data_IF_827521215851
#
_entry.id   IF_827521215851
#
_cell.length_a   1.000
_cell.length_b   1.000
_cell.length_c   1.000
_cell.angle_alpha   90.00
_cell.angle_beta   90.00
_cell.angle_gamma   90.00
#
_symmetry.space_group_name_H-M   'P 1'
#
loop_
_entity.id
_entity.type
_entity.pdbx_description
1 polymer ?
#
# COMPACT_ATOMS: atom_id res chain seq x y z
N UNK A 1 -26.76 32.49 -49.52
CA UNK A 1 -26.26 31.35 -49.12
C UNK A 1 -25.55 31.10 -47.88
N UNK A 2 -25.91 30.26 -47.11
CA UNK A 2 -25.28 30.52 -45.21
C UNK A 2 -23.90 29.91 -45.57
N UNK A 3 -23.08 30.22 -45.38
CA UNK A 3 -21.58 29.49 -45.13
C UNK A 3 -22.02 28.24 -44.33
N UNK A 4 -21.34 27.16 -45.10
CA UNK A 4 -21.33 25.83 -44.56
C UNK A 4 -20.53 25.81 -43.16
N UNK A 5 -20.41 25.82 -42.06
CA UNK A 5 -19.47 25.89 -40.63
C UNK A 5 -19.50 24.90 -40.84
N UNK A 6 -18.14 25.20 -41.17
CA UNK A 6 -17.09 23.76 -41.28
C UNK A 6 -17.39 23.10 -39.96
N UNK A 7 -17.37 22.20 -40.00
CA UNK A 7 -17.97 21.06 -39.02
C UNK A 7 -16.14 20.80 -38.58
N UNK A 8 -15.56 21.11 -36.94
CA UNK A 8 -14.18 21.41 -36.64
C UNK A 8 -14.43 19.95 -36.21
N UNK A 9 -14.24 19.27 -36.63
CA UNK A 9 -14.15 17.34 -35.95
C UNK A 9 -12.59 17.54 -35.83
N UNK A 10 -12.59 16.91 -34.16
CA UNK A 10 -11.41 16.55 -33.16
C UNK A 10 -11.10 15.01 -33.80
N UNK A 11 -11.62 13.90 -34.72
CA UNK A 11 -11.25 13.09 -34.91
C UNK A 11 -9.41 13.21 -35.51
N UNK A 12 -9.02 11.82 -34.69
CA UNK A 12 -7.73 11.92 -35.09
C UNK A 12 -6.78 13.15 -34.10
N UNK A 13 -7.26 13.92 -34.06
CA UNK A 13 -6.33 15.29 -33.86
C UNK A 13 -6.01 15.08 -32.00
N UNK A 14 -6.73 14.69 -31.05
CA UNK A 14 -6.45 14.34 -29.67
C UNK A 14 -5.44 13.11 -29.60
N UNK A 15 -4.96 12.35 -30.62
CA UNK A 15 -4.63 10.93 -30.14
C UNK A 15 -3.16 10.86 -29.81
N UNK A 16 -2.34 12.22 -30.35
CA UNK A 16 -1.02 12.63 -29.72
C UNK A 16 -1.25 13.37 -28.65
N UNK A 17 -2.38 13.92 -28.02
CA UNK A 17 -2.09 14.92 -26.93
C UNK A 17 -1.48 14.25 -25.69
N UNK A 18 -0.63 15.40 -25.11
CA UNK A 18 0.01 14.87 -23.74
C UNK A 18 0.97 13.76 -23.98
N UNK A 19 1.46 13.80 -22.75
CA UNK A 19 2.26 12.94 -22.51
C UNK A 19 1.51 11.00 -23.03
N UNK A 20 0.52 10.90 -22.66
CA UNK A 20 0.18 9.52 -22.52
C UNK A 20 -0.31 9.10 -23.92
N UNK A 21 -0.72 9.84 -24.52
CA UNK A 21 -1.58 9.82 -26.20
C UNK A 21 -2.40 8.76 -26.44
N UNK A 22 -2.54 7.60 -27.26
CA UNK A 22 -3.93 6.40 -26.88
C UNK A 22 -3.34 6.09 -25.86
N UNK A 23 -2.77 5.99 -25.06
CA UNK A 23 -2.62 5.33 -23.34
C UNK A 23 -3.80 5.73 -22.96
N UNK A 24 -4.32 7.26 -22.83
CA UNK A 24 -5.17 8.02 -21.70
C UNK A 24 -6.54 7.62 -21.47
N UNK A 25 -6.96 7.08 -20.72
CA UNK A 25 -7.62 6.95 -19.82
C UNK A 25 -8.45 5.25 -20.52
N UNK A 26 -7.90 4.48 -21.11
CA UNK A 26 -8.00 3.11 -20.88
C UNK A 26 -7.94 2.26 -19.87
N UNK A 27 -7.41 2.28 -18.47
CA UNK A 27 -7.38 2.14 -16.97
C UNK A 27 -8.21 3.23 -16.12
N UNK A 28 -9.26 2.14 -15.77
CA UNK A 28 -10.05 2.95 -14.20
C UNK A 28 -8.88 2.54 -13.30
N UNK A 29 -8.22 3.56 -12.35
CA UNK A 29 -7.46 3.01 -10.91
C UNK A 29 -8.17 3.83 -10.24
N UNK A 30 -8.81 2.35 -9.10
CA UNK A 30 -9.21 2.82 -7.65
C UNK A 30 -7.68 2.58 -6.62
N UNK A 31 -8.16 3.23 -5.06
CA UNK A 31 -7.48 3.12 -4.36
C UNK A 31 -8.08 2.08 -3.00
N UNK A 32 -7.90 1.18 -2.38
CA UNK A 32 -8.32 1.10 -1.07
C UNK A 32 -7.50 0.50 0.10
N UNK A 33 -7.91 0.95 1.19
CA UNK A 33 -6.94 1.10 2.43
C UNK A 33 -7.78 0.35 3.64
N UNK A 34 -7.34 0.52 4.62
CA UNK A 34 -7.72 0.73 6.37
C UNK A 34 -8.07 2.01 6.54
N UNK A 35 -9.48 2.04 6.86
CA UNK A 35 -9.74 3.48 7.40
C UNK A 35 -9.71 3.58 8.73
N UNK A 36 -9.51 2.92 9.50
CA UNK A 36 -9.36 2.94 10.76
C UNK A 36 -8.67 1.78 11.29
N UNK A 37 -7.22 1.78 11.38
CA UNK A 37 -6.46 0.80 11.89
C UNK A 37 -5.43 1.66 12.80
N UNK A 38 -4.91 0.97 13.83
CA UNK A 38 -3.91 1.22 14.71
C UNK A 38 -2.50 1.07 14.22
N UNK A 39 -1.72 2.19 14.46
CA UNK A 39 -0.60 2.21 14.05
C UNK A 39 0.50 2.31 14.86
N UNK A 40 0.49 2.52 16.23
CA UNK A 40 1.36 3.72 17.02
C UNK A 40 1.28 4.60 16.91
N UNK A 41 1.54 5.39 17.88
CA UNK A 41 1.15 6.91 17.95
C UNK A 41 1.71 7.99 17.19
N UNK A 42 2.65 7.38 16.88
CA UNK A 42 3.09 8.31 15.65
C UNK A 42 2.79 8.43 14.31
N UNK A 43 1.60 7.76 14.13
CA UNK A 43 0.86 7.08 12.74
C UNK A 43 -0.05 7.16 12.58
N UNK A 44 -0.93 8.15 11.61
CA UNK A 44 -2.88 8.39 11.95
C UNK A 44 -3.47 7.02 11.30
N UNK A 45 -4.14 6.93 12.00
CA UNK A 45 -5.15 5.29 12.01
C UNK A 45 -5.59 5.17 10.00
N UNK A 46 -5.58 6.81 9.22
CA UNK A 46 -6.01 6.40 8.20
C UNK A 46 -4.51 5.81 7.01
N UNK A 47 -3.78 5.15 7.85
CA UNK A 47 -2.19 5.60 7.34
C UNK A 47 -2.72 4.88 5.92
N UNK A 48 -3.25 3.59 5.81
CA UNK A 48 -3.28 2.97 4.53
C UNK A 48 -3.71 3.22 3.39
N UNK A 49 -5.30 4.30 4.10
CA UNK A 49 -5.99 5.14 3.06
C UNK A 49 -4.86 6.50 2.38
N UNK A 50 -4.19 6.63 3.08
CA UNK A 50 -3.18 8.04 2.49
C UNK A 50 -1.62 7.05 1.16
N UNK A 51 -1.39 5.91 1.47
CA UNK A 51 -0.40 5.44 1.32
C UNK A 51 -1.04 4.73 -0.29
N UNK A 52 -2.13 4.21 0.02
CA UNK A 52 -2.86 3.34 -1.02
C UNK A 52 -3.43 5.11 -2.62
N UNK A 53 -4.09 5.69 -1.74
CA UNK A 53 -4.59 7.10 -2.70
C UNK A 53 -3.11 7.47 -3.51
N UNK A 54 -1.92 7.90 -2.79
CA UNK A 54 -0.80 8.61 -3.59
C UNK A 54 -0.28 7.62 -4.34
N UNK A 55 -0.62 5.96 -3.84
CA UNK A 55 0.01 5.07 -5.13
C UNK A 55 -0.28 5.03 -6.49
N UNK A 56 -2.21 4.87 -6.02
CA UNK A 56 -2.55 4.78 -7.08
C UNK A 56 -2.74 6.26 -8.15
N UNK A 57 -2.51 7.72 -7.24
CA UNK A 57 -2.61 9.17 -8.09
C UNK A 57 -1.67 8.76 -8.81
N UNK A 58 -0.42 9.02 -8.48
CA UNK A 58 0.76 8.75 -8.98
C UNK A 58 1.25 7.84 -10.29
N UNK A 59 0.72 6.27 -9.61
CA UNK A 59 0.46 5.27 -11.15
C UNK A 59 -0.39 6.34 -12.04
N UNK A 60 -1.83 6.90 -11.88
CA UNK A 60 -2.78 7.60 -12.57
C UNK A 60 -1.51 8.71 -13.84
N UNK A 61 -0.75 9.20 -12.76
CA UNK A 61 0.31 10.40 -13.23
C UNK A 61 1.38 9.87 -14.15
N UNK A 62 1.68 8.55 -14.19
CA UNK A 62 2.51 7.85 -15.08
C UNK A 62 2.09 7.29 -15.91
N UNK A 63 1.10 6.52 -16.43
CA UNK A 63 0.72 6.23 -17.06
C UNK A 63 -0.52 6.29 -18.12
N UNK A 64 -1.07 7.22 -17.54
CA UNK A 64 -2.12 7.81 -18.31
C UNK A 64 -3.38 7.16 -17.99
N UNK A 65 -3.55 6.47 -17.38
CA UNK A 65 -4.91 6.22 -16.69
C UNK A 65 -5.27 6.65 -15.60
N UNK A 66 -6.91 6.34 -15.65
CA UNK A 66 -7.55 7.57 -14.78
C UNK A 66 -7.85 7.22 -13.28
N UNK A 67 -7.17 7.82 -12.12
CA UNK A 67 -7.98 7.67 -10.62
C UNK A 67 -8.86 7.86 -11.03
N UNK A 68 -10.13 7.06 -10.14
CA UNK A 68 -11.67 7.67 -9.89
C UNK A 68 -11.59 7.95 -9.20
N UNK A 69 -11.35 6.98 -7.46
CA UNK A 69 -12.04 7.44 -6.25
C UNK A 69 -11.40 6.20 -5.48
N UNK A 70 -11.13 6.48 -3.88
CA UNK A 70 -10.85 5.38 -2.93
C UNK A 70 -11.91 4.64 -2.47
N UNK A 71 -12.08 3.35 -2.33
CA UNK A 71 -13.14 2.47 -1.99
C UNK A 71 -12.71 2.43 -0.13
N UNK A 72 -13.85 2.98 0.48
CA UNK A 72 -13.56 3.26 1.83
C UNK A 72 -14.44 2.24 2.84
N UNK A 73 -13.99 1.27 2.33
CA UNK A 73 -14.18 -0.47 3.29
C UNK A 73 -13.51 -1.22 3.06
N UNK A 74 -12.46 -1.97 4.16
CA UNK A 74 -11.79 -2.84 4.61
C UNK A 74 -12.27 -4.19 5.00
N UNK A 75 -11.06 -5.24 4.72
CA UNK A 75 -11.14 -6.07 5.84
C UNK A 75 -9.90 -6.54 6.42
N UNK A 76 -9.59 -7.45 6.80
CA UNK A 76 -8.95 -8.31 7.88
C UNK A 76 -8.78 -9.64 7.38
N UNK A 77 -7.70 -10.31 7.31
CA UNK A 77 -7.47 -11.71 7.64
C UNK A 77 -8.17 -12.79 8.88
N UNK A 78 -8.10 -12.05 9.82
CA UNK A 78 -7.55 -12.00 11.22
C UNK A 78 -8.85 -11.97 11.68
N UNK A 79 -10.08 -11.95 11.11
CA UNK A 79 -10.98 -11.60 11.41
C UNK A 79 -11.96 -13.19 12.49
N UNK A 80 -12.70 -12.49 13.90
CA UNK A 80 -13.22 -11.28 14.12
C UNK A 80 -12.17 -10.47 14.99
N UNK A 81 -10.77 -10.90 15.22
CA UNK A 81 -10.24 -10.84 16.18
C UNK A 81 -9.30 -8.87 15.98
N UNK A 82 -9.34 -9.27 14.78
CA UNK A 82 -9.08 -8.11 14.03
C UNK A 82 -9.43 -6.64 14.37
N UNK A 83 -10.61 -6.52 14.49
CA UNK A 83 -11.67 -5.53 15.61
C UNK A 83 -10.92 -5.00 16.23
N UNK A 84 -9.80 -5.42 17.27
CA UNK A 84 -9.18 -4.59 18.21
C UNK A 84 -8.32 -3.89 17.75
N UNK A 85 -7.69 -3.68 16.73
CA UNK A 85 -6.74 -2.97 15.98
C UNK A 85 -7.71 -2.24 14.50
N UNK A 86 -8.36 -2.56 14.52
CA UNK A 86 -8.84 -2.40 13.18
C UNK A 86 -10.52 -2.23 13.14
N UNK A 87 -10.93 -1.80 13.89
CA UNK A 87 -12.30 -1.70 13.93
C UNK A 87 -13.84 -1.40 13.34
N UNK A 88 -12.94 -0.94 11.99
CA UNK A 88 -14.00 -0.81 10.61
C UNK A 88 -14.14 -1.75 9.40
N UNK A 89 -13.37 -3.24 9.99
CA UNK A 89 -13.51 -3.62 8.91
C UNK A 89 -14.55 -4.87 9.13
N UNK A 90 -15.09 -5.23 7.68
CA UNK A 90 -15.81 -6.30 7.56
C UNK A 90 -15.49 -7.54 7.13
N UNK A 91 -16.37 -8.58 7.04
CA UNK A 91 -16.18 -9.98 6.78
C UNK A 91 -15.92 -9.73 4.83
N UNK A 92 -14.88 -10.62 4.57
CA UNK A 92 -14.53 -10.35 3.23
C UNK A 92 -15.99 -10.23 2.25
N UNK A 93 -16.83 -11.40 2.07
CA UNK A 93 -18.10 -11.78 1.24
C UNK A 93 -18.70 -10.08 1.54
N UNK A 94 -19.02 -9.48 2.65
CA UNK A 94 -19.46 -8.62 2.18
C UNK A 94 -18.70 -7.71 1.44
N UNK A 95 -16.95 -7.09 1.45
CA UNK A 95 -16.59 -6.01 1.18
C UNK A 95 -16.80 -6.60 0.19
N UNK A 96 -16.47 -7.87 -0.74
CA UNK A 96 -16.29 -8.41 -2.05
C UNK A 96 -17.61 -7.04 -3.11
N UNK A 97 -19.01 -8.06 -2.42
CA UNK A 97 -20.14 -7.02 -2.64
C UNK A 97 -20.68 -5.87 -2.73
N UNK A 98 -19.71 -4.74 -1.63
CA UNK A 98 -19.73 -3.66 -1.90
C UNK A 98 -19.06 -2.87 -2.71
N UNK A 99 -17.68 -3.86 -3.32
CA UNK A 99 -16.83 -3.37 -3.96
C UNK A 99 -17.16 -3.61 -5.34
N UNK A 100 -18.27 -4.72 -5.58
CA UNK A 100 -18.76 -4.83 -6.68
C UNK A 100 -19.87 -3.74 -7.15
N UNK A 101 -20.80 -3.14 -5.89
CA UNK A 101 -21.77 -2.22 -6.11
C UNK A 101 -21.01 -0.78 -7.02
N UNK A 102 -19.79 -0.50 -5.96
CA UNK A 102 -19.28 0.55 -6.45
C UNK A 102 -18.41 0.51 -7.26
N UNK A 103 -18.00 -0.36 -7.97
CA UNK A 103 -17.16 -0.16 -9.07
C UNK A 103 -18.26 0.01 -10.33
N UNK A 104 -19.38 -1.03 -10.23
CA UNK A 104 -20.66 -0.66 -11.01
C UNK A 104 -20.71 0.37 -11.20
N UNK A 105 -21.27 1.32 -10.41
CA UNK A 105 -21.85 2.89 -10.07
C UNK A 105 -20.73 3.51 -11.18
N UNK A 106 -19.48 3.47 -10.45
CA UNK A 106 -18.14 4.40 -11.29
C UNK A 106 -18.44 3.64 -12.96
N UNK A 107 -18.38 2.68 -13.23
CA UNK A 107 -18.57 2.44 -14.39
C UNK A 107 -19.32 2.26 -15.59
N UNK A 108 -20.46 2.88 -14.90
CA UNK A 108 -21.69 3.08 -15.82
C UNK A 108 -21.43 4.73 -15.77
N UNK A 109 -21.30 5.43 -14.79
CA UNK A 109 -20.86 7.03 -15.26
C UNK A 109 -19.86 7.39 -16.68
N UNK A 110 -18.90 6.59 -16.53
CA UNK A 110 -17.58 6.37 -18.00
C UNK A 110 -18.18 5.98 -19.19
N UNK A 111 -19.17 5.05 -18.75
CA UNK A 111 -20.02 4.38 -19.89
C UNK A 111 -21.00 5.33 -20.55
N UNK A 112 -21.37 6.30 -19.67
CA UNK A 112 -22.63 7.08 -20.07
C UNK A 112 -21.80 8.85 -20.85
N UNK A 113 -20.14 8.93 -20.59
CA UNK A 113 -19.73 9.80 -21.35
C UNK A 113 -19.03 8.99 -22.79
N UNK A 114 -19.38 7.91 -22.57
CA UNK A 114 -18.93 7.23 -23.91
C UNK A 114 -17.42 6.78 -23.81
N UNK A 115 -16.67 6.74 -22.87
CA UNK A 115 -15.29 5.77 -22.65
C UNK A 115 -15.51 4.49 -22.26
N UNK A 116 -14.55 4.06 -22.57
CA UNK A 116 -14.34 2.29 -22.61
C UNK A 116 -13.92 2.27 -20.77
N UNK A 117 -14.38 1.27 -19.92
CA UNK A 117 -14.95 1.22 -18.53
C UNK A 117 -14.09 -0.39 -18.46
N UNK A 118 -13.79 -0.88 -19.14
CA UNK A 118 -13.28 -2.03 -19.51
C UNK A 118 -12.01 -2.60 -18.71
N UNK A 119 -11.62 -1.81 -18.10
CA UNK A 119 -10.02 -2.62 -17.37
C UNK A 119 -9.79 -1.65 -16.29
N UNK A 120 -9.34 -2.60 -15.29
CA UNK A 120 -9.77 -1.62 -13.78
C UNK A 120 -8.46 -2.33 -12.71
N UNK A 121 -7.93 -0.94 -12.39
CA UNK A 121 -6.53 -1.44 -11.24
C UNK A 121 -7.38 -1.01 -9.72
N UNK A 122 -7.41 -2.09 -8.73
CA UNK A 122 -7.71 -0.98 -7.68
C UNK A 122 -6.10 -1.49 -6.38
N UNK A 123 -5.39 -0.64 -6.25
CA UNK A 123 -4.25 -0.99 -5.61
C UNK A 123 -4.32 -0.35 -4.09
N UNK A 124 -4.44 -1.76 -3.27
CA UNK A 124 -4.64 -1.74 -1.65
C UNK A 124 -2.96 -1.34 -1.04
N UNK A 125 -3.70 -0.41 -0.04
CA UNK A 125 -2.48 0.34 0.83
C UNK A 125 -2.73 -0.63 2.13
N UNK A 126 -3.58 -1.90 2.16
CA UNK A 126 -3.75 -2.68 3.42
C UNK A 126 -3.47 -4.03 3.17
N UNK A 127 -2.70 -4.56 3.67
CA UNK A 127 -2.30 -5.88 3.49
C UNK A 127 -3.68 -6.91 3.87
N UNK A 128 -4.36 -6.70 4.97
CA UNK A 128 -5.37 -7.54 5.26
C UNK A 128 -6.39 -7.27 4.34
N UNK A 129 -6.77 -6.86 3.25
CA UNK A 129 -7.46 -6.71 1.83
C UNK A 129 -7.01 -8.15 1.13
N UNK A 130 -5.35 -8.78 1.33
CA UNK A 130 -5.36 -9.78 0.60
C UNK A 130 -6.36 -10.54 -0.05
N UNK A 131 -7.62 -11.15 0.92
CA UNK A 131 -8.73 -11.90 0.94
C UNK A 131 -9.10 -11.49 -0.53
N UNK A 132 -9.07 -10.22 -0.84
CA UNK A 132 -9.82 -9.61 -1.93
C UNK A 132 -9.68 -10.38 -3.78
N UNK A 133 -8.09 -11.07 -3.62
CA UNK A 133 -7.44 -11.93 -4.74
C UNK A 133 -8.44 -12.80 -4.83
N UNK A 134 -8.73 -13.68 -4.12
CA UNK A 134 -9.48 -15.16 -4.20
C UNK A 134 -10.49 -14.50 -5.05
N UNK A 135 -11.41 -13.66 -4.65
CA UNK A 135 -12.56 -13.30 -6.00
C UNK A 135 -12.35 -12.25 -7.02
N UNK A 136 -11.21 -12.30 -7.12
CA UNK A 136 -10.71 -11.40 -8.45
C UNK A 136 -11.71 -11.81 -9.76
N UNK A 137 -11.73 -13.32 -10.11
CA UNK A 137 -12.25 -13.88 -11.14
C UNK A 137 -13.76 -13.87 -10.89
N UNK A 138 -14.52 -13.55 -10.26
CA UNK A 138 -15.90 -12.84 -9.44
C UNK A 138 -16.16 -11.70 -9.82
N UNK A 139 -15.40 -11.04 -9.78
CA UNK A 139 -15.68 -9.49 -9.51
C UNK A 139 -15.44 -9.07 -10.96
N UNK A 140 -14.13 -9.79 -11.79
CA UNK A 140 -14.25 -9.59 -12.66
C UNK A 140 -15.55 -10.05 -13.89
N UNK A 141 -15.75 -11.33 -13.34
CA UNK A 141 -16.84 -11.27 -14.69
C UNK A 141 -18.62 -10.94 -14.57
N UNK A 142 -18.70 -10.81 -13.07
CA UNK A 142 -19.89 -9.75 -12.71
C UNK A 142 -19.95 -8.42 -13.40
N UNK A 143 -18.88 -7.82 -13.51
CA UNK A 143 -18.46 -6.56 -14.11
C UNK A 143 -18.36 -6.77 -14.99
N UNK A 144 -18.66 -7.40 -16.41
CA UNK A 144 -18.11 -7.88 -17.30
C UNK A 144 -16.35 -7.04 -17.50
N UNK A 145 -15.61 -7.10 -16.90
CA UNK A 145 -14.19 -6.39 -17.23
C UNK A 145 -13.64 -7.26 -18.17
N UNK A 146 -12.92 -6.68 -19.08
CA UNK A 146 -11.56 -7.40 -20.05
C UNK A 146 -10.69 -7.76 -18.83
N UNK A 147 -9.97 -6.52 -18.08
CA UNK A 147 -9.43 -6.93 -17.05
C UNK A 147 -9.40 -6.23 -15.61
N UNK A 148 -9.06 -6.92 -14.81
CA UNK A 148 -9.23 -6.45 -13.06
C UNK A 148 -7.31 -6.89 -12.19
N UNK A 149 -6.82 -5.94 -12.28
CA UNK A 149 -6.06 -5.98 -11.17
C UNK A 149 -6.22 -5.56 -9.77
N UNK A 150 -5.81 -6.29 -8.62
CA UNK A 150 -5.99 -6.08 -7.37
C UNK A 150 -4.76 -6.37 -7.12
N UNK A 151 -3.97 -5.12 -6.77
CA UNK A 151 -3.05 -4.80 -6.31
C UNK A 151 -2.21 -4.33 -5.49
N UNK A 152 -1.85 -5.95 -4.16
CA UNK A 152 -1.40 -5.12 -2.70
C UNK A 152 -0.16 -4.55 -2.99
N UNK A 153 -0.01 -4.32 -1.57
CA UNK A 153 1.57 -3.23 -1.13
C UNK A 153 2.75 -4.44 -1.30
N UNK A 154 2.69 -5.78 -1.01
CA UNK A 154 3.79 -6.49 -1.00
C UNK A 154 4.39 -7.01 -1.96
N UNK A 155 3.35 -6.88 -3.32
CA UNK A 155 3.43 -8.00 -4.43
C UNK A 155 4.60 -6.91 -4.98
N UNK A 156 5.80 -6.30 -4.65
CA UNK A 156 6.95 -5.43 -5.44
C UNK A 156 7.97 -6.70 -5.33
N UNK A 157 8.07 -8.32 -4.46
CA UNK A 157 9.28 -8.73 -4.43
C UNK A 157 9.47 -9.74 -5.12
N UNK A 158 8.70 -10.87 -5.55
CA UNK A 158 9.24 -11.66 -6.13
C UNK A 158 9.73 -11.42 -7.52
N UNK A 159 8.63 -10.52 -8.17
CA UNK A 159 9.53 -10.43 -10.09
C UNK A 159 10.36 -9.10 -9.88
N UNK A 160 10.34 -8.21 -8.92
CA UNK A 160 11.26 -7.16 -8.72
C UNK A 160 12.66 -6.62 -7.93
N UNK A 161 12.85 -8.14 -7.25
CA UNK A 161 14.00 -8.26 -6.56
C UNK A 161 15.07 -7.89 -6.57
N UNK A 162 15.64 -7.95 -8.16
CA UNK A 162 17.13 -7.77 -8.66
C UNK A 162 16.40 -6.31 -9.11
N UNK A 163 15.63 -5.80 -8.77
CA UNK A 163 15.84 -4.25 -9.39
C UNK A 163 16.08 -3.22 -7.85
N UNK A 164 15.37 -3.63 -6.93
CA UNK A 164 14.72 -3.88 -5.38
C UNK A 164 16.80 -3.67 -5.23
N UNK A 165 16.97 -4.71 -5.11
CA UNK A 165 18.40 -5.02 -4.67
C UNK A 165 19.33 -3.81 -5.19
N UNK A 166 19.46 -3.59 -6.42
CA UNK A 166 20.42 -2.86 -7.14
C UNK A 166 20.13 -1.32 -6.33
N UNK A 167 18.66 -1.32 -6.54
CA UNK A 167 18.26 0.86 -6.00
C UNK A 167 18.74 0.26 -4.39
N UNK A 168 18.64 -0.05 -3.75
CA UNK A 168 18.97 -0.40 -2.53
C UNK A 168 20.35 -0.54 -2.30
N UNK A 169 21.45 -0.55 -3.47
CA UNK A 169 22.82 -0.06 -3.57
C UNK A 169 22.91 0.81 -3.69
N UNK A 170 22.23 1.17 -4.55
CA UNK A 170 22.47 2.93 -4.79
C UNK A 170 22.47 3.59 -3.42
N UNK A 171 21.28 3.61 -3.25
CA UNK A 171 20.76 4.17 -2.26
C UNK A 171 21.65 4.09 -0.42
N UNK A 172 22.30 2.93 -0.52
CA UNK A 172 23.08 2.71 0.52
C UNK A 172 24.22 3.83 0.50
N UNK A 173 24.56 3.64 -1.07
CA UNK A 173 26.02 4.86 -1.35
C UNK A 173 25.97 6.01 -0.88
N UNK A 174 24.60 6.55 -1.39
CA UNK A 174 24.49 7.48 -1.50
C UNK A 174 23.98 8.36 -0.06
N UNK A 175 23.42 7.50 0.92
CA UNK A 175 23.02 7.85 2.55
C UNK A 175 24.71 7.37 3.24
N UNK A 176 26.00 6.61 2.48
CA UNK A 176 27.24 6.62 3.70
C UNK A 176 27.79 7.71 4.22
N UNK A 177 28.10 7.62 4.98
CA UNK A 177 28.78 8.99 5.91
C UNK A 177 29.95 8.45 6.04
N UNK A 178 30.81 9.27 6.59
CA UNK A 178 32.37 8.97 7.22
C UNK A 178 32.43 7.70 8.38
N UNK A 179 31.38 8.25 9.35
CA UNK A 179 31.09 6.99 9.75
C UNK A 179 30.58 5.87 10.31
N UNK A 180 29.53 5.91 8.89
CA UNK A 180 28.84 4.43 8.38
C UNK A 180 28.87 4.25 6.95
N UNK A 181 29.04 2.90 7.17
CA UNK A 181 29.56 2.23 4.95
C UNK A 181 28.50 1.98 4.49
N UNK A 182 28.55 2.44 3.37
CA UNK A 182 27.01 1.72 2.72
C UNK A 182 26.82 0.29 2.87
N UNK A 183 27.71 -0.40 3.44
CA UNK A 183 27.84 -1.69 2.97
C UNK A 183 26.49 -2.19 4.61
N UNK A 184 26.62 -1.53 5.47
CA UNK A 184 26.29 -1.34 6.71
C UNK A 184 24.64 -0.97 7.00
N UNK A 185 24.68 0.47 5.62
CA UNK A 185 23.47 0.80 5.47
C UNK A 185 22.52 -0.46 4.72
N UNK A 186 23.17 -0.54 3.56
CA UNK A 186 22.35 -1.68 2.53
C UNK A 186 22.06 -2.80 3.63
N UNK A 187 22.65 -3.46 4.71
CA UNK A 187 21.98 -4.40 5.40
C UNK A 187 20.80 -4.14 6.39
N UNK A 188 21.00 -2.68 7.12
CA UNK A 188 19.87 -1.93 7.51
C UNK A 188 18.54 -2.22 6.40
N UNK A 189 18.98 -1.38 5.67
CA UNK A 189 17.26 -1.69 4.28
C UNK A 189 17.09 -2.44 4.24
N UNK A 190 18.06 -3.46 4.11
CA UNK A 190 17.33 -4.96 3.05
C UNK A 190 16.71 -5.71 4.52
N UNK A 191 17.12 -5.17 5.68
CA UNK A 191 16.49 -5.91 6.76
C UNK A 191 15.39 -5.09 7.02
N UNK A 192 14.69 -3.71 7.00
CA UNK A 192 13.95 -3.06 6.99
C UNK A 192 12.69 -3.71 5.98
N UNK A 193 12.97 -3.86 4.86
CA UNK A 193 12.48 -4.29 3.75
C UNK A 193 11.93 -5.52 4.13
N UNK A 194 12.77 -6.50 4.44
CA UNK A 194 12.56 -8.23 4.75
C UNK A 194 11.72 -8.46 5.81
N UNK A 195 11.78 -7.48 6.67
CA UNK A 195 10.92 -7.60 8.13
C UNK A 195 9.65 -6.70 8.05
N UNK A 196 9.31 -5.97 6.87
CA UNK A 196 8.13 -5.21 6.27
C UNK A 196 6.69 -6.19 7.17
N UNK A 197 6.50 -5.39 7.89
CA UNK A 197 5.14 -5.90 8.67
C UNK A 197 4.57 -4.97 9.46
N UNK A 198 3.40 -5.06 9.51
CA UNK A 198 2.29 -3.75 10.37
C UNK A 198 2.95 -3.15 11.18
N UNK A 199 2.93 -1.98 11.02
CA UNK A 199 3.57 -0.75 12.36
C UNK A 199 5.05 -0.73 12.42
N UNK A 200 5.84 -1.35 11.75
CA UNK A 200 7.26 -1.40 11.90
C UNK A 200 7.68 -0.17 10.99
N UNK A 201 9.51 -0.48 10.76
CA UNK A 201 10.07 0.51 10.36
C UNK A 201 10.15 0.82 8.63
N UNK A 202 9.38 -0.09 8.24
CA UNK A 202 9.00 -0.24 6.64
C UNK A 202 7.80 0.99 6.76
N UNK A 203 6.65 1.14 7.81
CA UNK A 203 5.57 1.96 7.68
C UNK A 203 5.79 3.17 7.95
N UNK A 204 6.82 3.45 8.95
CA UNK A 204 6.91 4.56 9.45
C UNK A 204 7.66 5.52 8.06
N UNK A 205 8.87 4.37 7.70
CA UNK A 205 9.50 5.23 6.66
C UNK A 205 8.46 5.91 5.55
N UNK A 206 7.61 4.60 4.86
CA UNK A 206 6.72 5.48 3.76
C UNK A 206 5.98 6.31 4.53
N UNK A 207 5.66 6.71 5.95
CA UNK A 207 4.62 7.77 6.45
C UNK A 207 5.44 8.83 6.27
N UNK A 208 7.11 8.83 7.15
CA UNK A 208 7.87 9.46 6.49
C UNK A 208 7.78 10.15 5.12
N UNK A 209 8.01 9.64 3.99
CA UNK A 209 8.32 9.80 2.63
C UNK A 209 6.59 10.64 2.42
N UNK A 210 5.53 9.78 2.99
CA UNK A 210 4.24 10.89 2.51
C UNK A 210 4.02 12.03 3.50
N UNK A 211 4.96 12.28 4.57
CA UNK A 211 4.96 13.45 5.22
C UNK A 211 3.76 13.94 6.30
N UNK A 212 3.76 13.02 6.57
CA UNK A 212 2.37 12.00 7.53
C UNK A 212 2.89 11.84 9.19
N UNK A 213 4.29 11.33 9.12
CA UNK A 213 4.90 10.68 10.25
C UNK A 213 4.90 12.21 11.29
N UNK A 214 4.42 11.77 12.37
CA UNK A 214 4.85 12.93 14.17
C UNK A 214 5.84 12.53 14.39
N UNK A 215 6.90 12.95 14.28
CA UNK A 215 7.92 12.85 14.81
C UNK A 215 8.13 13.00 16.07
N UNK A 216 7.56 13.67 17.09
CA UNK A 216 7.54 14.16 18.06
C UNK A 216 6.88 12.90 18.91
N UNK A 217 5.67 12.23 18.29
CA UNK A 217 4.81 11.37 18.68
C UNK A 217 6.02 10.08 18.25
N UNK A 218 6.81 9.83 17.48
CA UNK A 218 7.73 8.68 17.26
C UNK A 218 8.65 8.87 18.49
N UNK A 219 9.69 10.10 19.36
CA UNK A 219 10.63 10.30 19.58
C UNK A 219 9.96 9.55 21.39
N UNK A 220 8.63 10.26 21.71
CA UNK A 220 8.27 9.78 23.00
C UNK A 220 7.57 8.26 23.09
N UNK A 221 7.51 7.57 22.25
CA UNK A 221 7.56 6.18 21.73
C UNK A 221 8.84 5.59 21.84
N UNK A 222 9.73 5.84 20.82
CA UNK A 222 11.10 5.44 21.13
C UNK A 222 11.83 5.38 22.66
N UNK A 223 11.14 6.55 23.51
CA UNK A 223 11.98 6.33 24.54
C UNK A 223 11.04 5.70 25.62
N UNK A 224 10.07 5.34 25.21
CA UNK A 224 9.34 4.43 26.43
C UNK A 224 9.90 2.62 25.61
N UNK A 225 10.13 2.50 24.64
CA UNK A 225 10.14 1.80 23.82
C UNK A 225 12.11 1.45 24.74
N UNK A 226 12.50 2.29 24.80
CA UNK A 226 14.01 2.10 25.15
C UNK A 226 13.86 2.10 26.87
N UNK A 227 13.10 2.76 27.46
CA UNK A 227 12.84 2.31 29.24
C UNK A 227 12.08 1.07 29.20
N UNK A 228 11.34 0.24 28.66
CA UNK A 228 10.85 -0.84 29.00
C UNK A 228 9.94 -1.06 28.01
N UNK A 229 10.98 -1.76 27.19
CA UNK A 229 10.14 -2.58 25.32
C UNK A 229 8.42 -2.94 25.81
N UNK A 230 8.28 -4.04 27.00
CA UNK A 230 7.46 -4.53 26.97
C UNK A 230 6.30 -3.91 26.98
N UNK A 231 6.30 -3.23 28.24
CA UNK A 231 5.38 -1.89 28.73
C UNK A 231 4.73 -1.17 27.45
N UNK A 232 5.81 -0.32 26.79
CA UNK A 232 5.50 -0.24 25.56
C UNK A 232 4.44 -0.44 24.51
N UNK A 233 5.15 -1.99 24.48
CA UNK A 233 4.03 -2.82 23.35
C UNK A 233 2.74 -3.07 23.97
N UNK A 234 2.13 -2.86 25.10
CA UNK A 234 1.61 -2.80 26.26
C UNK A 234 0.21 -1.37 25.68
N UNK A 235 1.46 -0.39 25.79
CA UNK A 235 0.50 0.91 25.63
C UNK A 235 0.18 0.79 24.17
N UNK A 236 0.91 0.64 23.63
CA UNK A 236 0.79 0.53 21.85
C UNK A 236 0.52 -0.44 21.19
N UNK A 237 -0.33 -1.29 21.29
CA UNK A 237 -0.41 -3.10 20.95
C UNK A 237 -0.04 -3.16 19.14
N UNK A 238 -0.03 -2.14 18.46
CA UNK A 238 0.07 -2.77 17.04
C UNK A 238 1.53 -2.64 16.37
N UNK A 239 2.17 -1.71 17.40
CA UNK A 239 3.74 -1.70 16.76
C UNK A 239 4.23 -2.94 16.61
N UNK A 240 5.40 -3.01 15.64
CA UNK A 240 6.53 -3.99 15.86
C UNK A 240 5.64 -5.04 15.37
N UNK A 241 4.52 -4.91 14.30
CA UNK A 241 3.51 -6.38 14.02
C UNK A 241 2.68 -6.57 15.03
N UNK A 242 1.99 -6.02 15.47
CA UNK A 242 1.03 -6.17 16.04
C UNK A 242 1.64 -6.77 17.50
N UNK A 243 2.22 -6.06 18.15
CA UNK A 243 3.29 -6.91 18.77
C UNK A 243 2.51 -7.43 20.49
N UNK A 244 2.04 -6.16 20.70
CA UNK A 244 1.23 -6.19 22.29
C UNK A 244 0.52 -7.18 22.16
N UNK A 245 -0.17 -7.41 20.98
CA UNK A 245 -1.23 -8.56 20.79
C UNK A 245 -0.79 -9.84 20.75
N UNK A 246 0.33 -9.81 19.75
CA UNK A 246 1.17 -11.00 20.40
C UNK A 246 1.43 -11.61 21.53
N UNK A 247 2.41 -10.73 22.15
CA UNK A 247 2.73 -10.83 23.48
C UNK A 247 1.81 -10.92 24.54
N UNK A 248 0.19 -10.52 24.62
CA UNK A 248 -0.63 -10.69 25.25
C UNK A 248 -0.95 -12.25 24.68
N UNK A 249 -0.98 -13.02 23.63
CA UNK A 249 -1.51 -14.11 23.37
C UNK A 249 -2.87 -14.74 23.58
N UNK A 250 -3.00 -15.77 23.24
CA UNK A 250 -4.88 -16.59 23.72
C UNK A 250 -5.22 -16.17 22.16
N UNK A 251 -6.51 -15.31 22.00
CA UNK A 251 -7.12 -15.57 21.15
C UNK A 251 -5.78 -14.85 20.08
N UNK A 252 -5.15 -13.72 20.25
CA UNK A 252 -4.33 -12.96 19.34
C UNK A 252 -3.51 -14.58 18.05
N UNK A 253 -2.96 -14.86 19.21
CA UNK A 253 -1.76 -15.93 18.89
C UNK A 253 -2.79 -17.34 18.14
N UNK A 254 -3.79 -17.69 18.61
CA UNK A 254 -4.95 -18.63 17.87
C UNK A 254 -5.22 -18.24 16.34
N UNK A 255 -5.37 -17.07 16.36
CA UNK A 255 -5.81 -16.53 15.24
C UNK A 255 -4.14 -16.18 14.03
N UNK A 256 -3.47 -15.61 14.47
CA UNK A 256 -2.56 -14.87 13.82
C UNK A 256 -1.62 -15.90 13.74
N UNK A 257 -1.23 -16.91 14.39
CA UNK A 257 -0.34 -18.35 14.15
C UNK A 257 0.67 -18.02 15.40
N UNK A 258 1.35 -19.16 15.59
CA UNK A 258 2.35 -19.11 16.29
C UNK A 258 3.62 -18.52 15.76
N UNK A 259 4.96 -18.19 16.65
CA UNK A 259 6.12 -18.10 15.83
C UNK A 259 6.67 -18.46 14.64
N UNK A 260 6.60 -19.97 14.80
CA UNK A 260 7.23 -20.94 14.18
C UNK A 260 6.11 -21.05 12.57
N UNK A 261 5.13 -20.25 12.19
CA UNK A 261 4.81 -19.94 11.40
C UNK A 261 3.73 -18.66 11.29
N UNK A 262 5.27 -18.14 11.20
CA UNK A 262 5.04 -16.51 10.89
C UNK A 262 4.55 -16.39 9.11
N UNK A 263 3.64 -16.74 8.71
CA UNK A 263 3.27 -16.29 7.01
C UNK A 263 2.91 -14.92 6.89
N UNK A 264 2.32 -14.53 8.06
CA UNK A 264 2.42 -12.54 7.36
C UNK A 264 3.41 -11.89 8.11
N UNK A 265 4.24 -12.42 8.36
CA UNK A 265 5.60 -11.60 8.72
C UNK A 265 5.12 -10.75 10.13
N UNK A 266 4.42 -11.05 10.79
CA UNK A 266 4.62 -10.17 12.34
C UNK A 266 5.29 -10.72 13.16
N UNK A 267 5.67 -11.72 13.46
CA UNK A 267 6.52 -12.12 14.63
C UNK A 267 7.95 -11.78 14.18
N UNK A 268 8.16 -11.56 12.48
CA UNK A 268 9.72 -11.10 12.30
C UNK A 268 9.96 -10.08 12.41
N UNK A 269 8.88 -9.06 12.17
CA UNK A 269 8.39 -7.53 12.15
C UNK A 269 8.79 -7.61 13.99
N UNK A 270 8.37 -8.30 14.52
CA UNK A 270 8.45 -7.55 16.24
C UNK A 270 9.93 -8.38 16.29
N UNK A 271 10.42 -9.26 16.26
CA UNK A 271 11.81 -9.07 16.20
C UNK A 271 12.84 -8.53 15.80
N UNK A 272 12.12 -8.01 14.76
CA UNK A 272 13.37 -7.02 14.26
C UNK A 272 13.40 -5.97 14.52
N UNK A 273 12.11 -4.87 15.26
CA UNK A 273 11.94 -4.08 16.22
C UNK A 273 12.97 -3.85 16.96
N UNK A 274 12.95 -5.19 18.08
CA UNK A 274 13.47 -5.60 19.19
C UNK A 274 14.67 -5.35 19.22
N UNK A 275 15.73 -5.94 17.61
CA UNK A 275 16.93 -6.03 17.24
C UNK A 275 17.64 -5.12 16.93
N UNK A 276 17.02 -3.88 15.82
CA UNK A 276 17.15 -2.81 15.33
C UNK A 276 17.37 -1.56 15.90
N UNK A 277 18.30 -0.91 15.46
CA UNK A 277 18.29 0.11 16.22
C UNK A 277 18.06 0.07 17.63
N UNK A 278 18.53 -0.92 18.49
CA UNK A 278 18.24 -0.72 20.05
C UNK A 278 17.12 -0.82 20.20
N UNK A 279 15.86 -1.46 19.78
CA UNK A 279 14.38 -1.43 20.16
C UNK A 279 13.67 -0.31 19.29
N UNK A 280 14.47 0.53 18.91
CA UNK A 280 13.19 1.95 18.59
C UNK A 280 13.06 1.50 16.79
N UNK A 281 11.58 2.47 16.80
CA UNK A 281 11.76 2.51 15.32
C UNK A 281 12.09 3.39 15.04
N UNK A 282 13.04 3.49 13.84
CA UNK A 282 14.03 4.12 13.47
C UNK A 282 13.73 4.18 11.49
N UNK A 283 13.05 5.32 11.02
CA UNK A 283 12.09 4.88 9.72
C UNK A 283 13.68 5.36 8.95
N UNK A 284 13.13 4.80 7.84
CA UNK A 284 14.40 5.51 6.82
C UNK A 284 13.69 6.78 5.78
N UNK A 285 13.48 7.48 5.57
CA UNK A 285 12.21 8.24 4.72
C UNK A 285 12.51 8.29 3.33
N UNK A 286 13.93 8.32 2.61
CA UNK A 286 14.39 7.65 1.58
C UNK A 286 13.85 6.58 1.43
N UNK A 287 14.61 5.31 1.73
CA UNK A 287 13.85 4.26 1.33
C UNK A 287 12.14 4.03 1.38
N UNK A 288 11.41 4.45 2.16
CA UNK A 288 9.65 5.10 1.83
C UNK A 288 9.59 5.55 0.61
N UNK A 289 10.74 6.68 0.05
CA UNK A 289 10.46 7.12 -1.36
C UNK A 289 11.07 6.30 -2.41
N UNK A 290 12.08 5.17 -2.06
CA UNK A 290 12.21 4.42 -3.15
C UNK A 290 11.25 3.65 -3.83
N UNK A 291 10.66 3.20 -2.37
CA UNK A 291 9.52 1.52 -2.58
C UNK A 291 8.48 2.43 -2.99
N UNK A 292 7.88 3.73 -2.69
CA UNK A 292 6.70 4.49 -3.37
C UNK A 292 6.90 4.73 -4.81
N UNK A 293 7.92 4.75 -5.44
CA UNK A 293 8.77 5.03 -7.04
C UNK A 293 8.73 3.75 -7.71
N UNK A 294 9.26 2.45 -6.51
CA UNK A 294 9.70 1.54 -7.26
C UNK A 294 7.84 0.82 -7.69
N UNK A 295 6.95 0.92 -6.82
CA UNK A 295 5.62 0.74 -6.69
C UNK A 295 4.72 0.82 -8.09
N UNK A 296 5.15 2.59 -8.18
CA UNK A 296 4.10 3.35 -8.89
C UNK A 296 5.13 2.95 -10.51
N UNK A 297 6.51 2.66 -10.99
CA UNK A 297 7.30 2.08 -11.89
C UNK A 297 6.74 0.90 -12.50
N UNK A 298 6.23 -0.05 -11.18
CA UNK A 298 6.08 -1.51 -11.88
C UNK A 298 4.70 -1.48 -11.92
N UNK A 299 3.92 -0.87 -11.79
CA UNK A 299 2.00 -1.19 -12.07
C UNK A 299 1.60 0.24 -12.95
N UNK A 300 2.44 1.13 -13.30
CA UNK A 300 2.36 1.99 -14.58
C UNK A 300 3.20 1.01 -15.78
N UNK A 301 4.52 0.56 -15.27
CA UNK A 301 4.88 -0.36 -16.66
C UNK A 301 3.59 -1.44 -17.06
N UNK A 302 3.25 -2.02 -16.25
CA UNK A 302 1.91 -3.04 -16.32
C UNK A 302 1.05 -2.37 -16.87
N UNK A 303 0.46 -1.24 -16.96
CA UNK A 303 -0.51 -0.44 -17.46
C UNK A 303 -0.45 -0.27 -18.81
N UNK A 304 1.19 0.05 -18.99
CA UNK A 304 1.21 0.69 -20.65
C UNK A 304 1.65 -0.36 -21.16
N UNK A 305 1.62 -1.77 -21.28
CA UNK A 305 1.86 -2.90 -22.09
C UNK A 305 0.83 -3.42 -22.17
N UNK A 306 -0.33 -3.16 -21.77
CA UNK A 306 -1.63 -4.16 -22.20
C UNK A 306 -2.43 -3.29 -22.87
#
# INVERSE_FOLDING_TARGET
>A
MADKEKEISLDGKMDDWGPFGENEGKWLIFSIGNPQEGHGLALPRIMDDLFGQRIAHLISCKSGARYVAHIPWATDNFMPVASDWAPKVIPVDELVEKVKYFLSYHIEIYKDMGLPATKILIFSGHGGNNPLGEHLESIKNDLKLEKLIIAPSDDLADENMDRILKEIESLSEELATEHESSRKIKRKLLKILTTGGHAGHFEHSTAAALGVLDEEKLNMMNEELEKDFEKALQKWPPIGGLGGFLMAGGKYVEVIGPKEKDEHGLWACLKSLRKLDGGRISPVKELGELIINLLVEYYSELLLKE
#
